data_IF_621258330665
#
_entry.id   IF_621258330665
#
_cell.length_a   1.000
_cell.length_b   1.000
_cell.length_c   1.000
_cell.angle_alpha   90.00
_cell.angle_beta   90.00
_cell.angle_gamma   90.00
#
_symmetry.space_group_name_H-M   'P 1'
#
loop_
_entity.id
_entity.type
_entity.pdbx_description
1 polymer ?
#
# COMPACT_ATOMS: atom_id res chain seq x y z
N UNK A 1 -5.40 32.70 -11.24
CA UNK A 1 -5.27 32.06 -10.03
C UNK A 1 -3.91 32.85 -9.96
N UNK A 2 -3.11 33.42 -8.57
CA UNK A 2 -2.27 33.25 -8.43
C UNK A 2 -0.88 32.65 -8.44
N UNK A 3 0.05 33.61 -9.09
CA UNK A 3 1.54 33.02 -8.90
C UNK A 3 1.89 32.76 -7.93
N UNK A 4 1.90 31.29 -7.87
CA UNK A 4 3.19 30.75 -6.50
C UNK A 4 4.82 31.05 -7.35
N UNK A 5 5.21 31.54 -6.16
CA UNK A 5 6.70 32.06 -6.95
C UNK A 5 7.53 30.83 -6.68
N UNK A 6 8.16 30.23 -8.03
CA UNK A 6 8.91 29.26 -8.16
C UNK A 6 10.26 28.48 -6.79
N UNK A 7 10.53 29.97 -6.27
CA UNK A 7 11.80 29.85 -5.05
C UNK A 7 11.35 29.07 -3.90
N UNK A 8 10.18 28.97 -3.26
CA UNK A 8 9.70 28.22 -2.05
C UNK A 8 9.83 26.45 -2.31
N UNK A 9 9.31 26.48 -3.70
CA UNK A 9 9.75 25.03 -4.01
C UNK A 9 10.87 23.78 -3.88
N UNK A 10 12.37 24.97 -3.38
CA UNK A 10 13.07 24.02 -3.53
C UNK A 10 14.29 24.03 -2.24
N UNK A 11 13.53 23.87 -1.37
CA UNK A 11 14.43 23.70 0.34
C UNK A 11 13.51 22.36 0.77
N UNK A 12 12.80 21.80 0.62
CA UNK A 12 12.53 19.92 1.07
C UNK A 12 11.55 19.31 -0.23
N UNK A 13 12.29 17.85 -0.89
CA UNK A 13 12.29 17.46 -1.53
C UNK A 13 10.72 16.73 -0.96
N UNK A 14 9.53 17.07 -1.58
CA UNK A 14 8.54 16.02 -1.59
C UNK A 14 8.64 14.54 -1.65
N UNK A 15 7.51 13.69 -0.61
CA UNK A 15 7.94 12.32 -0.78
C UNK A 15 6.78 11.77 -0.51
N UNK A 16 6.03 11.20 -1.69
CA UNK A 16 4.55 10.26 -2.03
C UNK A 16 4.94 9.11 -1.96
N UNK A 17 3.72 8.73 -0.67
CA UNK A 17 4.01 6.98 -0.81
C UNK A 17 2.96 6.37 -1.60
N UNK A 18 2.76 5.80 -2.24
CA UNK A 18 1.10 5.34 -2.90
C UNK A 18 1.35 3.44 -2.41
N UNK A 19 0.85 3.29 -1.89
CA UNK A 19 0.06 2.60 -0.60
C UNK A 19 -1.11 1.46 -1.20
N UNK A 20 -0.82 -0.08 -1.62
CA UNK A 20 -2.01 -0.72 -1.91
C UNK A 20 -2.00 -1.55 -0.82
N UNK A 21 -3.24 -1.85 -0.14
CA UNK A 21 -3.60 -2.46 0.86
C UNK A 21 -4.46 -3.92 0.44
N UNK A 22 -4.54 -4.73 1.43
CA UNK A 22 -5.28 -6.09 1.00
C UNK A 22 -3.96 -7.27 0.14
N UNK A 23 -3.15 -6.56 0.14
CA UNK A 23 -2.11 -7.80 -0.60
C UNK A 23 -1.47 -8.95 0.05
N UNK A 24 -2.51 -9.65 1.07
CA UNK A 24 -2.69 -11.06 1.63
C UNK A 24 -3.37 -11.22 0.58
N UNK A 25 -4.20 -10.87 -0.30
CA UNK A 25 -5.04 -11.24 -1.43
C UNK A 25 -4.43 -12.31 -2.76
N UNK A 26 -4.62 -13.64 -2.33
CA UNK A 26 -3.80 -14.70 -3.19
C UNK A 26 -3.51 -14.02 -4.87
N UNK A 27 -4.74 -13.28 -5.44
CA UNK A 27 -4.44 -13.01 -6.96
C UNK A 27 -3.68 -11.71 -6.60
N UNK A 28 -2.99 -10.54 -5.62
CA UNK A 28 -2.45 -10.00 -5.53
C UNK A 28 -0.78 -10.42 -5.14
N UNK A 29 -0.71 -11.59 -4.61
CA UNK A 29 0.67 -12.16 -4.18
C UNK A 29 1.73 -11.89 -5.20
N UNK A 30 1.84 -12.37 -6.24
CA UNK A 30 2.20 -12.34 -7.66
C UNK A 30 2.90 -10.40 -7.77
N UNK A 31 2.28 -9.81 -7.64
CA UNK A 31 2.80 -8.49 -7.88
C UNK A 31 3.47 -8.10 -6.43
N UNK A 32 3.57 -9.09 -5.42
CA UNK A 32 4.40 -8.50 -3.61
C UNK A 32 5.73 -7.56 -4.29
N UNK A 33 6.38 -8.21 -5.11
CA UNK A 33 7.82 -8.18 -5.48
C UNK A 33 8.12 -7.07 -6.47
N UNK A 34 7.15 -6.28 -7.50
CA UNK A 34 6.96 -5.55 -7.84
C UNK A 34 5.58 -4.77 -8.06
N UNK A 35 5.11 -3.95 -7.15
CA UNK A 35 4.59 -3.12 -6.78
C UNK A 35 4.13 -1.97 -7.89
N UNK A 36 5.15 -1.17 -8.12
CA UNK A 36 5.14 -0.68 -9.13
C UNK A 36 4.66 -0.95 -10.60
N UNK A 37 4.94 -2.16 -11.11
CA UNK A 37 4.60 -3.21 -12.05
C UNK A 37 2.81 -2.90 -12.26
N UNK A 38 2.35 -3.26 -10.35
CA UNK A 38 0.95 -3.50 -10.48
C UNK A 38 0.25 -2.14 -10.75
N UNK A 39 0.53 -1.04 -10.07
CA UNK A 39 0.13 0.29 -10.20
C UNK A 39 0.19 0.59 -11.85
N UNK A 40 0.92 -0.02 -12.53
CA UNK A 40 1.40 0.69 -14.07
C UNK A 40 0.01 0.14 -14.68
N UNK A 41 -0.08 -1.74 -14.64
CA UNK A 41 -1.35 -1.94 -15.03
C UNK A 41 -3.03 -1.66 -14.88
N UNK A 42 -3.14 -1.59 -13.66
CA UNK A 42 -4.54 -1.38 -12.93
C UNK A 42 -4.53 -0.16 -12.38
N UNK A 43 -3.54 1.00 -12.48
CA UNK A 43 -3.89 2.30 -12.42
C UNK A 43 -3.26 3.10 -12.59
N UNK A 44 -2.97 2.92 -14.12
CA UNK A 44 -2.10 3.51 -15.21
C UNK A 44 -1.98 5.46 -14.99
N UNK A 45 -3.39 5.74 -14.76
CA UNK A 45 -3.87 7.44 -14.82
C UNK A 45 -3.28 8.13 -12.94
N UNK A 46 -3.29 7.05 -12.74
CA UNK A 46 -2.53 7.80 -10.84
C UNK A 46 -1.23 7.04 -11.30
N UNK A 47 -0.32 6.66 -12.10
CA UNK A 47 1.56 6.35 -12.59
C UNK A 47 1.56 7.65 -13.24
N UNK A 48 0.83 8.41 -14.34
CA UNK A 48 0.68 9.02 -14.79
C UNK A 48 1.14 10.68 -14.30
N UNK A 49 -0.10 10.56 -13.69
CA UNK A 49 -0.38 11.57 -12.16
C UNK A 49 0.52 12.03 -11.46
N UNK A 50 1.61 10.65 -11.27
CA UNK A 50 2.82 10.76 -10.29
C UNK A 50 3.95 11.13 -11.05
N UNK A 51 3.63 10.97 -12.11
CA UNK A 51 5.50 11.06 -13.19
C UNK A 51 5.36 12.58 -13.43
N UNK A 52 4.00 12.92 -13.81
CA UNK A 52 3.84 14.28 -13.86
C UNK A 52 4.80 15.22 -12.50
N UNK A 53 3.91 14.55 -11.09
CA UNK A 53 4.36 15.02 -10.19
C UNK A 53 6.04 15.19 -9.61
N UNK A 54 6.70 14.19 -10.50
CA UNK A 54 7.97 14.31 -9.99
C UNK A 54 8.71 14.81 -11.39
N UNK A 55 8.39 15.20 -12.45
CA UNK A 55 9.12 15.70 -13.85
C UNK A 55 8.77 17.44 -13.20
N UNK A 56 7.76 17.89 -12.52
CA UNK A 56 7.45 19.05 -12.41
C UNK A 56 7.30 19.83 -10.95
N UNK A 57 7.52 18.68 -10.19
CA UNK A 57 7.77 19.09 -8.39
C UNK A 57 8.64 18.87 -7.71
N UNK A 58 9.87 18.33 -8.19
CA UNK A 58 10.86 17.89 -7.37
C UNK A 58 10.78 16.76 -6.04
N UNK A 59 9.87 15.88 -6.72
CA UNK A 59 8.91 14.93 -5.38
C UNK A 59 9.72 13.24 -5.64
N UNK A 60 9.58 12.69 -4.31
CA UNK A 60 9.94 11.30 -4.77
C UNK A 60 8.92 11.04 -4.38
N UNK A 61 8.83 9.00 -5.21
CA UNK A 61 7.79 8.41 -5.78
C UNK A 61 8.09 7.10 -5.11
N UNK A 62 7.28 6.71 -3.70
CA UNK A 62 7.69 4.95 -3.87
C UNK A 62 6.46 3.97 -3.81
N UNK A 63 6.36 3.03 -3.86
CA UNK A 63 5.11 2.32 -4.06
C UNK A 63 5.33 0.68 -2.81
N UNK A 64 4.44 0.88 -2.29
CA UNK A 64 4.57 0.22 -1.14
C UNK A 64 2.99 -1.22 -1.36
N UNK A 65 3.16 -1.88 -0.94
CA UNK A 65 2.52 -3.16 -0.62
C UNK A 65 2.33 -3.63 0.98
N UNK A 66 0.96 -3.81 1.64
CA UNK A 66 0.89 -4.26 2.71
C UNK A 66 -0.62 -4.40 3.08
N UNK A 67 -0.33 -5.87 3.54
CA UNK A 67 -1.57 -5.95 4.62
C UNK A 67 -1.78 -5.57 5.93
N UNK A 68 -2.76 -5.34 6.18
CA UNK A 68 -3.47 -5.40 7.54
C UNK A 68 -3.49 -7.02 8.55
N UNK A 69 -4.36 -7.58 8.12
CA UNK A 69 -4.55 -8.50 8.10
C UNK A 69 -3.50 -9.75 8.36
N UNK A 70 -2.36 -9.70 7.02
CA UNK A 70 -1.24 -10.71 7.41
C UNK A 70 -1.80 -12.16 6.41
N UNK A 71 -0.95 -13.00 6.87
CA UNK A 71 -0.64 -14.40 6.22
C UNK A 71 -1.53 -15.54 7.48
N UNK A 72 -1.39 -16.57 6.87
CA UNK A 72 -1.22 -18.01 8.06
C UNK A 72 -0.60 -18.84 6.82
N UNK A 73 -0.31 -19.70 8.08
CA UNK A 73 0.50 -20.92 6.99
C UNK A 73 -0.17 -22.22 7.11
N UNK A 74 -1.33 -22.30 6.02
CA UNK A 74 -1.54 -23.57 5.85
C UNK A 74 -1.53 -24.96 4.92
N UNK A 75 -0.79 -26.17 4.91
CA UNK A 75 -0.52 -26.94 4.57
C UNK A 75 0.84 -26.69 3.72
N UNK A 76 1.82 -25.54 3.94
CA UNK A 76 2.79 -25.10 3.53
C UNK A 76 2.51 -23.97 2.40
N UNK A 77 1.31 -23.49 2.65
CA UNK A 77 1.03 -22.57 1.70
C UNK A 77 0.46 -21.29 2.60
N UNK A 78 0.68 -20.20 2.18
CA UNK A 78 0.31 -18.87 2.41
C UNK A 78 -1.14 -18.51 2.30
N UNK A 79 -2.07 -18.39 3.00
CA UNK A 79 -3.44 -18.23 2.82
C UNK A 79 -3.81 -16.32 3.68
N UNK A 80 -4.97 -16.05 3.72
CA UNK A 80 -4.98 -15.32 4.51
C UNK A 80 -5.41 -14.84 5.43
N UNK A 81 -5.18 -14.42 6.60
CA UNK A 81 -5.84 -14.21 7.65
C UNK A 81 -7.21 -13.39 7.90
N UNK A 82 -8.00 -13.34 7.12
CA UNK A 82 -9.31 -12.83 7.29
C UNK A 82 -10.34 -13.66 7.12
N UNK A 83 -11.06 -13.48 7.74
CA UNK A 83 -12.88 -13.63 7.54
C UNK A 83 -13.64 -13.11 7.15
N UNK A 84 -14.22 -13.29 6.04
CA UNK A 84 -15.33 -12.35 5.63
C UNK A 84 -16.70 -11.89 6.18
N UNK A 85 -17.20 -11.55 7.06
CA UNK A 85 -18.27 -11.20 7.60
C UNK A 85 -19.48 -10.95 6.99
N UNK A 86 -20.66 -11.48 6.05
CA UNK A 86 -21.76 -10.95 5.56
C UNK A 86 -22.79 -10.82 6.89
N UNK A 87 -23.12 -9.08 6.80
CA UNK A 87 -24.70 -9.05 7.85
C UNK A 87 -25.09 -8.72 6.81
N UNK A 88 -26.67 -8.82 6.85
CA UNK A 88 -27.67 -8.38 5.95
C UNK A 88 -28.92 -8.07 7.07
N UNK A 89 -29.03 -6.86 7.13
CA UNK A 89 -30.07 -6.35 8.11
C UNK A 89 -30.54 -5.22 7.11
N UNK A 90 -32.23 -5.41 7.15
CA UNK A 90 -33.27 -5.09 6.46
C UNK A 90 -32.98 -4.33 5.35
N UNK A 91 -32.30 -3.63 4.71
CA UNK A 91 -31.89 -2.65 3.79
C UNK A 91 -30.41 -2.36 3.53
N UNK A 92 -29.47 -3.20 3.85
CA UNK A 92 -28.08 -3.04 3.65
C UNK A 92 -27.65 -4.68 3.73
N UNK A 93 -26.49 -4.56 2.54
CA UNK A 93 -25.60 -5.64 2.34
C UNK A 93 -24.15 -4.75 3.23
N UNK A 94 -23.68 -5.32 4.40
CA UNK A 94 -22.54 -5.53 4.98
C UNK A 94 -21.65 -6.19 5.18
N UNK A 95 -19.87 -5.33 4.39
CA UNK A 95 -18.88 -6.70 4.21
C UNK A 95 -17.86 -5.83 5.01
N UNK A 96 -18.30 -6.61 5.81
CA UNK A 96 -16.61 -6.80 7.01
C UNK A 96 -15.63 -7.74 6.88
N UNK A 97 -13.96 -7.24 6.93
CA UNK A 97 -13.24 -8.51 7.00
C UNK A 97 -12.56 -8.34 8.70
N UNK A 98 -12.76 -9.30 9.46
CA UNK A 98 -12.24 -9.65 10.44
C UNK A 98 -10.87 -10.29 10.29
N UNK A 99 -9.74 -10.35 11.71
CA UNK A 99 -8.83 -11.16 11.75
C UNK A 99 -9.47 -12.89 11.99
N UNK A 100 -8.80 -13.49 11.03
CA UNK A 100 -9.19 -14.94 11.41
C UNK A 100 -9.01 -15.29 12.27
N UNK A 101 -7.64 -16.03 12.51
CA UNK A 101 -6.88 -15.73 13.63
C UNK A 101 -5.68 -14.89 14.49
N UNK A 102 -6.16 -14.24 15.52
CA UNK A 102 -5.29 -13.01 16.21
C UNK A 102 -4.43 -13.45 16.66
N UNK A 103 -4.23 -15.15 17.00
CA UNK A 103 -2.57 -15.28 18.06
C UNK A 103 -1.42 -15.64 16.74
N UNK A 104 -1.86 -15.76 15.31
CA UNK A 104 -0.95 -15.43 14.45
C UNK A 104 -0.79 -14.52 13.64
N UNK A 105 -1.12 -13.45 14.12
CA UNK A 105 -1.60 -12.15 13.43
C UNK A 105 0.32 -11.43 13.03
N UNK A 106 -0.16 -11.57 11.66
CA UNK A 106 1.07 -11.13 11.55
C UNK A 106 1.30 -9.84 10.39
N UNK A 107 0.89 -8.50 9.91
CA UNK A 107 0.51 -7.57 9.28
C UNK A 107 2.28 -7.12 8.63
N UNK A 108 2.49 -7.19 7.66
CA UNK A 108 3.26 -6.39 6.87
C UNK A 108 3.08 -5.26 5.92
N UNK A 109 3.89 -4.49 5.95
CA UNK A 109 4.70 -2.91 4.85
C UNK A 109 3.52 -2.14 5.53
N UNK A 110 2.64 -2.51 6.44
CA UNK A 110 1.53 -1.05 7.21
C UNK A 110 3.04 0.18 7.26
N UNK A 111 3.64 0.08 8.36
CA UNK A 111 4.28 0.96 8.74
C UNK A 111 5.62 1.30 7.36
N UNK A 112 6.20 0.36 6.84
CA UNK A 112 6.94 0.96 5.99
C UNK A 112 6.57 2.26 5.06
N UNK A 113 5.86 2.22 4.62
CA UNK A 113 5.98 4.28 4.00
C UNK A 113 5.69 4.52 4.77
N UNK A 114 5.44 5.07 5.87
CA UNK A 114 5.42 6.25 6.91
C UNK A 114 6.87 5.93 7.17
N UNK A 115 7.67 5.12 7.33
CA UNK A 115 9.44 5.19 8.00
C UNK A 115 9.83 5.68 6.72
N UNK A 116 9.27 5.44 5.30
CA UNK A 116 10.16 5.87 4.49
C UNK A 116 9.83 7.67 4.23
N UNK A 117 8.67 7.97 4.24
CA UNK A 117 8.13 9.19 4.51
C UNK A 117 9.21 9.86 5.99
N UNK A 118 9.40 9.13 6.16
CA UNK A 118 10.46 10.24 7.18
C UNK A 118 11.94 10.28 7.03
N UNK A 119 12.15 9.04 6.57
CA UNK A 119 13.92 8.99 6.50
C UNK A 119 13.90 9.26 5.22
N UNK A 120 13.49 8.85 3.65
CA UNK A 120 13.78 8.45 2.31
C UNK A 120 14.09 7.40 2.59
N UNK A 121 14.50 6.23 3.51
CA UNK A 121 15.05 4.99 3.54
C UNK A 121 13.87 4.21 3.07
N UNK A 122 14.47 2.70 2.80
CA UNK A 122 13.64 1.41 2.45
C UNK A 122 14.39 0.33 3.86
N UNK A 123 13.63 0.01 4.62
CA UNK A 123 14.01 -0.80 5.76
C UNK A 123 13.44 -2.48 5.01
N UNK A 124 13.73 -3.38 4.56
CA UNK A 124 13.54 -4.67 4.52
C UNK A 124 12.64 -5.63 5.42
N UNK A 125 13.20 -5.02 6.93
CA UNK A 125 12.21 -5.77 7.92
C UNK A 125 10.90 -5.86 7.89
N UNK A 126 10.18 -4.21 7.18
CA UNK A 126 9.19 -4.08 7.47
C UNK A 126 8.07 -4.59 5.95
N UNK A 127 9.04 -5.01 5.61
CA UNK A 127 8.39 -5.75 3.75
C UNK A 127 8.17 -7.19 4.33
N UNK A 128 8.47 -7.81 5.55
CA UNK A 128 8.48 -9.32 5.63
C UNK A 128 7.05 -10.12 6.25
N UNK A 129 6.88 -10.97 5.64
CA UNK A 129 5.68 -12.11 6.39
C UNK A 129 6.39 -12.53 7.09
#
# INVERSE_FOLDING_TARGET
MKNLQPHILAEHQQRIALVFSMFETPKLQQYRKNVEKFAEIFFPQTVNALDDLIEYKNCDVAYFACSAFGFLEEDGKLVPNVDHIHYINHETLSHWGVIKDPKHWKPFGVVAPVYWLLTGEHDKRLLKI
#
